data_IF_464633585213
#
_entry.id   IF_464633585213
#
_cell.length_a   1.000
_cell.length_b   1.000
_cell.length_c   1.000
_cell.angle_alpha   90.00
_cell.angle_beta   90.00
_cell.angle_gamma   90.00
#
_symmetry.space_group_name_H-M   'P 1'
#
loop_
_entity.id
_entity.type
_entity.pdbx_description
1 polymer ?
#
# COMPACT_ATOMS: atom_id res chain seq x y z
N UNK A 1 -8.97 18.29 4.62
CA UNK A 1 -7.99 18.92 5.51
C UNK A 1 -7.44 18.12 4.75
N UNK A 2 -6.14 18.55 4.61
CA UNK A 2 -4.83 18.48 3.88
C UNK A 2 -3.57 17.69 5.34
N UNK A 3 -3.17 16.75 5.10
CA UNK A 3 -1.58 16.60 6.10
C UNK A 3 -0.70 16.31 5.53
N UNK A 4 0.86 17.57 5.92
CA UNK A 4 1.77 17.84 5.33
C UNK A 4 2.53 16.53 5.91
N UNK A 5 3.83 16.02 5.01
CA UNK A 5 4.41 14.51 5.70
C UNK A 5 5.85 14.96 5.41
N UNK A 6 6.31 15.75 4.87
CA UNK A 6 7.71 16.23 4.53
C UNK A 6 7.93 18.07 5.28
N UNK A 7 8.76 17.83 5.64
CA UNK A 7 9.61 19.22 6.07
C UNK A 7 9.02 20.46 4.73
N UNK A 8 9.01 20.24 3.61
CA UNK A 8 9.16 20.51 2.25
C UNK A 8 7.43 21.28 1.86
N UNK A 9 6.63 20.10 2.61
CA UNK A 9 5.22 20.57 2.48
C UNK A 9 4.96 20.30 0.90
N UNK A 10 5.91 19.45 0.08
CA UNK A 10 5.84 18.82 -1.06
C UNK A 10 4.49 17.93 -1.34
N UNK A 11 4.81 16.58 -0.07
CA UNK A 11 4.19 16.04 -0.17
C UNK A 11 2.96 15.75 0.70
N UNK A 12 1.49 15.93 0.42
CA UNK A 12 0.83 15.30 1.28
C UNK A 12 -0.34 14.60 1.24
N UNK A 13 -1.30 14.91 2.18
CA UNK A 13 -2.54 13.37 1.94
C UNK A 13 -3.46 13.67 1.90
N UNK A 14 -4.63 14.26 1.95
CA UNK A 14 -6.17 13.90 1.47
C UNK A 14 -7.15 13.38 1.63
N UNK A 15 -8.11 13.20 2.39
CA UNK A 15 -9.00 11.99 3.04
C UNK A 15 -9.45 12.05 1.25
N UNK A 16 -10.21 10.82 0.63
CA UNK A 16 -10.92 10.52 -0.67
C UNK A 16 -12.05 10.94 -0.39
N UNK A 17 -12.70 11.92 -1.57
CA UNK A 17 -14.28 12.18 -1.54
C UNK A 17 -14.50 11.62 -3.07
N UNK A 18 -15.95 11.21 -3.09
CA UNK A 18 -16.62 10.63 -3.86
C UNK A 18 -16.48 11.24 -5.38
N UNK A 19 -16.04 12.64 -5.27
CA UNK A 19 -15.31 13.38 -6.75
C UNK A 19 -14.21 12.63 -7.71
N UNK A 20 -13.70 12.15 -6.11
CA UNK A 20 -12.36 11.50 -6.83
C UNK A 20 -12.06 10.11 -7.38
N UNK A 21 -13.29 9.55 -7.66
CA UNK A 21 -13.42 8.25 -8.30
C UNK A 21 -13.07 8.26 -9.72
N UNK A 22 -12.93 9.21 -10.71
CA UNK A 22 -12.45 8.98 -11.86
C UNK A 22 -10.67 8.82 -11.68
N UNK A 23 -10.10 9.46 -10.75
CA UNK A 23 -8.78 9.80 -10.44
C UNK A 23 -8.12 8.53 -9.98
N UNK A 24 -9.22 7.79 -8.97
CA UNK A 24 -8.80 6.44 -8.35
C UNK A 24 -8.92 5.67 -9.40
N UNK A 25 -9.91 5.66 -10.45
CA UNK A 25 -10.03 4.64 -11.65
C UNK A 25 -8.51 4.84 -12.46
N UNK A 26 -7.83 5.94 -12.63
CA UNK A 26 -7.00 6.27 -13.41
C UNK A 26 -5.45 5.87 -13.01
N UNK A 27 -5.52 6.01 -11.50
CA UNK A 27 -4.34 5.39 -10.95
C UNK A 27 -4.43 3.41 -10.63
N UNK A 28 -5.70 3.06 -10.73
CA UNK A 28 -5.63 1.53 -10.64
C UNK A 28 -5.45 1.17 -12.26
N UNK A 29 -6.04 1.50 -12.97
CA UNK A 29 -5.67 1.26 -14.28
C UNK A 29 -4.16 1.69 -14.82
N UNK A 30 -3.38 2.65 -14.73
CA UNK A 30 -1.92 2.58 -14.83
C UNK A 30 -1.23 1.35 -13.88
N UNK A 31 -1.80 1.22 -12.89
CA UNK A 31 -1.06 -0.25 -11.69
C UNK A 31 -1.29 -1.19 -12.80
N UNK A 32 -2.16 -1.79 -13.76
CA UNK A 32 -2.80 -2.70 -14.20
C UNK A 32 -2.08 -2.77 -15.81
N UNK A 33 -1.38 -1.25 -15.98
CA UNK A 33 -1.42 -1.29 -17.39
C UNK A 33 -0.07 -2.07 -18.50
N UNK A 34 0.89 -2.76 -17.67
CA UNK A 34 1.74 -4.00 -17.99
C UNK A 34 1.08 -5.20 -18.26
N UNK A 35 0.51 -5.33 -17.20
CA UNK A 35 -0.62 -6.82 -17.45
C UNK A 35 -1.73 -6.55 -18.71
N UNK A 36 -2.28 -5.25 -18.60
CA UNK A 36 -3.20 -5.28 -19.57
C UNK A 36 -2.43 -5.20 -21.53
N UNK A 37 -1.86 -4.79 -21.23
CA UNK A 37 -0.64 -4.73 -22.54
C UNK A 37 -0.39 -6.20 -23.47
N UNK A 38 -0.33 -7.47 -22.47
CA UNK A 38 -0.01 -8.90 -22.66
C UNK A 38 -1.63 -9.56 -23.01
N UNK A 39 -2.69 -9.06 -23.28
CA UNK A 39 -4.37 -9.61 -23.87
C UNK A 39 -4.30 -8.90 -24.77
N UNK A 40 -5.00 -9.89 -25.83
CA UNK A 40 -5.65 -9.31 -26.97
C UNK A 40 -6.72 -8.88 -27.56
N UNK A 41 -6.90 -7.83 -26.30
CA UNK A 41 -7.90 -7.10 -26.15
C UNK A 41 -7.70 -5.60 -26.69
N UNK A 42 -9.13 -5.06 -27.22
CA UNK A 42 -9.31 -3.86 -27.87
C UNK A 42 -9.34 -2.65 -26.54
N UNK A 43 -9.22 -1.58 -26.88
CA UNK A 43 -9.37 -0.57 -25.72
C UNK A 43 -10.22 -0.28 -24.96
N UNK A 44 -11.49 -0.71 -25.49
CA UNK A 44 -12.90 -0.66 -25.09
C UNK A 44 -12.91 -1.96 -24.19
N UNK A 45 -12.75 -2.97 -24.83
CA UNK A 45 -12.70 -4.49 -23.95
C UNK A 45 -11.20 -4.18 -22.44
N UNK A 46 -10.49 -3.55 -22.57
CA UNK A 46 -9.31 -3.17 -21.36
C UNK A 46 -10.23 -2.76 -20.13
N UNK A 47 -10.76 -0.96 -20.89
CA UNK A 47 -11.47 -0.52 -20.13
C UNK A 47 -12.77 -0.97 -18.92
N UNK A 48 -13.27 -1.10 -19.86
CA UNK A 48 -14.61 -2.51 -19.52
C UNK A 48 -14.11 -3.11 -18.45
N UNK A 49 -13.15 -3.91 -18.32
CA UNK A 49 -12.69 -4.53 -17.28
C UNK A 49 -11.97 -4.07 -16.56
N UNK A 50 -10.91 -3.24 -16.77
CA UNK A 50 -10.20 -1.89 -15.86
C UNK A 50 -11.56 -1.61 -14.65
N UNK A 51 -12.52 -0.97 -15.02
CA UNK A 51 -13.69 0.15 -14.43
C UNK A 51 -14.06 -1.79 -13.68
N UNK A 52 -14.78 -2.39 -14.22
CA UNK A 52 -15.51 -3.42 -13.73
C UNK A 52 -14.33 -4.32 -12.08
N UNK A 53 -12.79 -4.16 -12.49
CA UNK A 53 -12.12 -4.83 -11.56
C UNK A 53 -12.07 -3.98 -10.30
N UNK A 54 -11.88 -2.73 -11.10
CA UNK A 54 -11.79 -1.48 -9.66
C UNK A 54 -12.68 -1.28 -8.75
N UNK A 55 -13.98 -1.08 -9.47
CA UNK A 55 -15.41 -1.35 -8.53
C UNK A 55 -15.31 -2.72 -7.91
N UNK A 56 -14.99 -3.42 -8.00
CA UNK A 56 -15.30 -5.10 -6.76
C UNK A 56 -14.02 -4.60 -5.87
N UNK A 57 -12.69 -4.13 -6.51
CA UNK A 57 -11.75 -4.10 -5.58
C UNK A 57 -12.22 -2.75 -4.25
N UNK A 58 -12.79 -1.71 -5.05
CA UNK A 58 -13.30 -0.50 -4.08
C UNK A 58 -14.23 -1.48 -3.01
N UNK A 59 -15.48 -1.72 -3.37
CA UNK A 59 -16.55 -2.47 -2.69
C UNK A 59 -15.59 -3.37 -1.72
N UNK A 60 -14.93 -4.15 -1.85
CA UNK A 60 -14.25 -5.14 -1.15
C UNK A 60 -13.56 -4.21 -0.11
N UNK A 61 -12.51 -3.38 -0.24
CA UNK A 61 -11.59 -2.59 0.63
C UNK A 61 -12.65 -1.68 2.12
N UNK A 62 -13.06 -1.25 1.13
CA UNK A 62 -14.31 -0.89 1.67
C UNK A 62 -15.48 -1.52 2.75
N UNK A 63 -15.81 -2.77 2.87
CA UNK A 63 -16.41 -3.56 3.47
C UNK A 63 -15.51 -4.09 4.03
N UNK A 64 -13.97 -4.98 3.79
CA UNK A 64 -13.27 -5.34 4.56
C UNK A 64 -12.62 -4.76 5.84
N UNK A 65 -12.50 -2.99 5.55
CA UNK A 65 -11.92 -2.13 5.86
C UNK A 65 -12.41 -0.67 6.37
N UNK A 66 -13.65 -0.57 7.14
CA UNK A 66 -14.50 0.51 7.35
C UNK A 66 -13.54 1.55 7.75
N UNK A 67 -12.71 1.28 8.76
CA UNK A 67 -12.39 2.14 9.57
C UNK A 67 -11.27 2.43 8.98
N UNK A 68 -10.65 2.05 7.47
CA UNK A 68 -9.09 2.30 7.45
C UNK A 68 -9.40 4.05 6.69
N UNK A 69 -8.12 4.71 6.50
CA UNK A 69 -7.76 5.68 6.12
C UNK A 69 -7.48 5.61 4.48
N UNK A 70 -8.10 6.63 3.82
CA UNK A 70 -8.34 6.51 2.66
C UNK A 70 -7.94 7.54 2.05
N UNK A 71 -6.78 7.83 1.26
CA UNK A 71 -5.97 8.80 1.09
C UNK A 71 -5.24 9.28 -0.59
N UNK A 72 -5.94 10.77 -0.71
CA UNK A 72 -5.18 10.93 -2.33
C UNK A 72 -3.56 11.20 -1.77
N UNK A 73 -2.86 11.23 -2.36
CA UNK A 73 -1.29 11.31 -2.56
C UNK A 73 -1.27 12.58 -3.18
N UNK A 74 -1.08 14.00 -2.74
CA UNK A 74 -0.32 14.95 -3.16
C UNK A 74 0.74 15.23 -3.34
N UNK A 75 1.51 15.88 -4.56
CA UNK A 75 2.79 16.12 -4.51
C UNK A 75 2.71 17.40 -5.36
N UNK A 76 3.57 18.51 -4.97
CA UNK A 76 3.55 19.72 -5.23
C UNK A 76 2.20 19.79 -5.57
N UNK A 77 0.81 19.94 -5.00
CA UNK A 77 -0.09 20.25 -5.17
C UNK A 77 -1.30 19.49 -6.07
N UNK A 78 -0.38 18.59 -7.02
CA UNK A 78 -1.20 17.64 -7.89
C UNK A 78 -1.27 16.39 -7.65
N UNK A 79 -2.41 15.72 -7.82
CA UNK A 79 -2.93 14.14 -7.20
C UNK A 79 -1.91 13.46 -8.26
N UNK A 80 -1.25 12.54 -7.60
CA UNK A 80 0.00 11.78 -7.89
C UNK A 80 -0.37 10.73 -7.50
N UNK A 81 -1.31 9.89 -6.73
CA UNK A 81 -1.27 8.48 -6.27
C UNK A 81 -2.54 8.53 -5.08
N UNK A 82 -2.72 7.23 -4.53
CA UNK A 82 -3.00 6.58 -3.43
C UNK A 82 -2.72 5.55 -2.58
N UNK A 83 -3.19 6.06 -0.97
CA UNK A 83 -2.82 5.95 -0.27
C UNK A 83 -3.62 5.40 0.83
N UNK A 84 -3.42 3.54 1.32
CA UNK A 84 -4.53 3.37 2.17
C UNK A 84 -3.98 2.12 3.39
N UNK A 85 -4.82 2.85 4.29
CA UNK A 85 -4.01 2.58 5.54
C UNK A 85 -4.79 2.06 6.81
N UNK A 86 -4.88 0.73 7.35
CA UNK A 86 -5.50 0.34 8.35
C UNK A 86 -4.24 0.14 9.76
N UNK A 87 -5.25 0.73 10.55
CA UNK A 87 -4.38 1.09 11.63
C UNK A 87 -5.39 0.17 13.03
N UNK A 88 -4.82 -0.88 13.49
CA UNK A 88 -5.54 -1.57 15.43
C UNK A 88 -4.56 -1.87 16.12
N UNK A 89 -4.83 -1.79 17.31
CA UNK A 89 -4.10 -1.98 18.39
C UNK A 89 -2.58 -2.82 18.35
N UNK A 90 -3.20 -3.66 17.43
CA UNK A 90 -1.85 -4.95 17.08
C UNK A 90 -0.82 -4.19 16.07
N UNK A 91 -1.19 -3.39 15.28
CA UNK A 91 -0.64 -3.05 13.66
C UNK A 91 -1.17 -2.28 13.13
N UNK A 92 0.06 -1.64 12.45
CA UNK A 92 -0.25 -0.79 11.22
C UNK A 92 -0.63 -1.66 9.67
N UNK A 93 -0.95 -1.46 9.01
CA UNK A 93 -1.47 -2.30 7.88
C UNK A 93 -1.28 -1.23 6.28
N UNK A 94 -0.64 -1.06 5.95
CA UNK A 94 -0.11 -0.72 4.82
C UNK A 94 -0.89 -1.64 3.99
N UNK A 95 -2.11 -1.28 3.71
CA UNK A 95 -3.30 -2.22 2.49
C UNK A 95 -2.80 -1.73 0.66
N UNK A 96 -2.90 -0.82 0.92
CA UNK A 96 -2.41 0.02 -0.58
C UNK A 96 -1.77 0.82 -0.82
N UNK A 97 -1.20 1.39 -1.59
CA UNK A 97 -0.05 1.89 -2.13
C UNK A 97 0.05 2.05 -3.53
N UNK A 98 -0.43 3.29 -4.47
CA UNK A 98 0.01 3.13 -5.62
C UNK A 98 0.16 4.69 -6.10
N UNK A 99 1.23 4.82 -6.86
CA UNK A 99 1.61 6.14 -7.70
C UNK A 99 2.12 6.11 -8.70
N UNK A 100 1.13 7.41 -9.94
CA UNK A 100 1.17 7.43 -10.79
C UNK A 100 2.81 7.33 -11.59
N UNK A 101 2.99 6.77 -13.13
CA UNK A 101 4.26 6.46 -13.13
C UNK A 101 4.86 7.45 -13.84
N UNK A 102 4.25 8.50 -14.20
CA UNK A 102 4.82 9.89 -14.43
C UNK A 102 5.36 10.43 -13.26
N UNK A 103 5.23 10.40 -12.05
CA UNK A 103 5.67 10.42 -10.17
C UNK A 103 6.42 9.89 -9.61
N UNK A 104 6.74 8.44 -10.09
CA UNK A 104 7.90 7.54 -9.51
C UNK A 104 9.40 8.31 -9.79
N UNK A 105 9.67 7.66 -8.93
CA UNK A 105 11.15 7.89 -8.19
C UNK A 105 11.21 9.10 -8.54
N UNK A 106 10.66 9.93 -7.94
CA UNK A 106 10.77 11.83 -7.46
C UNK A 106 10.94 11.35 -5.73
N UNK A 107 10.87 10.43 -5.17
CA UNK A 107 11.07 10.13 -3.28
C UNK A 107 9.97 10.39 -2.53
N UNK A 108 8.69 10.88 -3.57
CA UNK A 108 7.46 10.42 -2.64
C UNK A 108 6.49 9.06 -1.82
N UNK A 109 7.12 8.02 -2.32
CA UNK A 109 6.84 6.61 -1.92
C UNK A 109 7.68 6.58 -0.65
N UNK A 110 8.77 6.86 -0.72
CA UNK A 110 10.15 7.07 0.22
C UNK A 110 9.59 7.81 1.55
N UNK A 111 9.22 8.93 1.25
CA UNK A 111 8.41 10.76 2.23
C UNK A 111 7.21 9.22 3.31
N UNK A 112 6.29 8.68 2.16
CA UNK A 112 5.03 8.26 2.99
C UNK A 112 5.24 6.80 3.86
N UNK A 113 6.65 6.17 3.23
CA UNK A 113 7.07 5.15 3.79
C UNK A 113 7.67 5.76 5.37
N UNK A 114 8.42 6.93 5.34
CA UNK A 114 9.43 7.09 6.50
C UNK A 114 8.55 7.62 7.09
N UNK A 115 7.39 8.33 6.94
CA UNK A 115 5.98 8.91 7.69
C UNK A 115 5.42 7.57 8.64
N UNK A 116 5.03 6.62 7.81
CA UNK A 116 4.22 5.57 8.68
C UNK A 116 5.59 4.45 9.33
N UNK A 117 6.76 4.51 9.55
CA UNK A 117 8.07 3.72 9.77
C UNK A 117 7.95 4.54 11.18
N UNK A 118 7.82 6.15 11.03
CA UNK A 118 7.75 7.08 12.19
C UNK A 118 6.76 6.54 13.41
N UNK A 119 5.76 6.74 12.68
CA UNK A 119 4.42 6.36 13.49
C UNK A 119 4.45 4.87 13.78
N UNK A 120 4.98 4.01 13.20
CA UNK A 120 5.47 2.72 13.86
C UNK A 120 6.09 2.53 15.09
N UNK A 121 7.51 3.50 14.88
CA UNK A 121 8.41 3.34 15.98
C UNK A 121 7.81 3.72 17.09
N UNK A 122 7.08 5.31 17.29
CA UNK A 122 6.10 6.18 17.87
C UNK A 122 5.39 5.51 18.91
N UNK A 123 4.54 4.56 18.15
CA UNK A 123 3.43 3.43 18.49
C UNK A 123 3.61 1.89 19.18
N UNK A 124 5.37 1.84 18.95
CA UNK A 124 5.55 0.59 19.12
C UNK A 124 5.24 -0.94 17.91
N UNK A 125 4.41 -0.31 17.11
CA UNK A 125 3.44 -1.30 16.62
C UNK A 125 4.49 -1.63 15.63
N UNK A 126 4.29 -3.01 14.91
CA UNK A 126 4.82 -3.56 13.65
C UNK A 126 3.93 -2.97 12.21
N UNK A 127 4.86 -2.49 11.38
CA UNK A 127 4.27 -1.78 9.96
C UNK A 127 4.09 -3.67 8.79
N UNK A 128 3.03 -3.66 8.80
CA UNK A 128 3.22 -4.65 7.48
C UNK A 128 2.53 -4.42 6.45
N UNK A 129 2.91 -5.05 5.25
CA UNK A 129 2.59 -4.89 3.81
C UNK A 129 2.06 -6.08 3.09
N UNK A 130 1.28 -6.11 1.99
CA UNK A 130 1.39 -7.01 0.99
C UNK A 130 2.07 -6.57 0.28
N UNK A 131 2.87 -7.85 -0.32
CA UNK A 131 3.92 -7.22 -2.08
C UNK A 131 3.55 -8.73 -2.47
N UNK A 132 3.25 -8.18 -4.23
CA UNK A 132 3.09 -9.25 -5.35
C UNK A 132 4.37 -9.89 -5.39
N UNK A 133 4.67 -11.05 -5.80
CA UNK A 133 6.11 -11.56 -5.57
C UNK A 133 6.86 -11.24 -7.07
N UNK A 134 5.97 -11.19 -7.92
CA UNK A 134 6.46 -10.16 -9.40
C UNK A 134 7.11 -8.84 -9.19
N UNK A 135 6.55 -8.53 -8.37
CA UNK A 135 7.25 -6.93 -8.13
C UNK A 135 8.19 -7.28 -7.44
N UNK A 136 9.62 -7.22 -7.99
CA UNK A 136 11.00 -7.08 -7.48
C UNK A 136 11.17 -5.74 -6.99
N UNK A 137 10.65 -4.64 -8.28
CA UNK A 137 11.34 -3.22 -7.70
C UNK A 137 10.20 -2.82 -5.98
N UNK A 138 9.42 -3.97 -6.08
CA UNK A 138 8.35 -3.10 -4.99
C UNK A 138 9.29 -4.02 -3.71
N UNK A 139 9.37 -5.33 -3.28
CA UNK A 139 10.37 -5.82 -2.53
C UNK A 139 11.19 -5.27 -2.37
N UNK A 140 12.09 -4.78 -3.36
CA UNK A 140 13.51 -4.43 -3.15
C UNK A 140 13.69 -3.12 -2.43
N UNK A 141 12.50 -2.66 -2.61
CA UNK A 141 12.51 -0.45 -1.81
C UNK A 141 11.68 -0.88 -0.50
N UNK A 142 11.23 -2.15 -0.01
CA UNK A 142 10.60 -2.31 1.48
C UNK A 142 11.85 -2.74 2.01
N UNK A 143 12.74 -3.88 1.33
CA UNK A 143 13.74 -4.52 2.18
C UNK A 143 14.72 -3.17 2.50
N UNK A 144 15.10 -2.07 1.65
CA UNK A 144 15.61 -1.33 2.09
C UNK A 144 15.44 -0.12 2.88
N UNK A 145 13.85 -0.46 3.23
CA UNK A 145 13.63 0.19 4.81
C UNK A 145 13.30 -0.86 5.84
N UNK A 146 14.23 -1.65 5.93
CA UNK A 146 14.01 -2.50 6.95
C UNK A 146 12.94 -3.81 7.02
N UNK A 147 12.19 -4.00 5.93
CA UNK A 147 10.71 -5.26 5.60
C UNK A 147 12.10 -6.16 5.65
N UNK A 148 11.15 -7.01 6.12
CA UNK A 148 11.54 -8.69 5.82
C UNK A 148 10.54 -9.66 5.45
N UNK A 149 10.36 -10.81 5.11
CA UNK A 149 9.37 -11.22 4.88
C UNK A 149 8.89 -12.40 6.05
N UNK A 150 7.69 -12.82 6.21
CA UNK A 150 7.27 -13.28 7.30
C UNK A 150 6.38 -13.96 6.91
N UNK A 151 5.27 -14.09 6.00
CA UNK A 151 4.41 -15.19 5.24
C UNK A 151 4.68 -15.54 3.88
N UNK A 152 4.43 -16.46 3.06
CA UNK A 152 4.19 -16.68 1.64
C UNK A 152 2.92 -17.10 1.52
N UNK A 153 1.88 -15.98 1.01
CA UNK A 153 0.83 -16.23 0.50
C UNK A 153 0.44 -16.31 -1.24
N UNK A 154 0.59 -17.51 -1.33
CA UNK A 154 0.69 -17.81 -3.20
C UNK A 154 1.42 -16.73 -3.96
N UNK A 155 0.45 -15.78 -4.50
CA UNK A 155 1.20 -15.07 -5.36
C UNK A 155 1.86 -13.51 -4.41
N UNK A 156 1.30 -13.62 -3.42
CA UNK A 156 1.95 -12.18 -2.44
C UNK A 156 2.95 -12.64 -1.39
N UNK A 157 3.65 -11.89 -0.90
CA UNK A 157 4.92 -11.97 0.38
C UNK A 157 3.85 -11.11 1.15
N UNK A 158 3.76 -11.39 2.34
CA UNK A 158 3.40 -10.58 3.80
C UNK A 158 4.77 -10.28 4.60
N UNK A 159 4.99 -8.76 4.59
CA UNK A 159 6.66 -8.15 4.44
C UNK A 159 5.86 -7.51 6.28
N UNK A 160 6.95 -7.90 7.05
CA UNK A 160 6.79 -6.40 8.57
C UNK A 160 7.95 -5.77 8.41
N UNK A 161 7.83 -4.82 8.94
CA UNK A 161 9.02 -3.90 10.11
C UNK A 161 8.49 -4.08 11.07
N UNK A 162 9.43 -4.21 12.22
CA UNK A 162 9.38 -4.12 13.30
C UNK A 162 9.73 -2.85 14.04
N UNK A 163 9.18 -1.97 14.91
CA UNK A 163 10.00 -1.07 15.64
C UNK A 163 10.93 -1.76 16.32
N UNK A 164 11.81 -0.49 16.41
CA UNK A 164 13.82 -1.05 16.90
C UNK A 164 13.52 -1.00 18.58
N UNK A 165 14.00 -1.78 19.09
CA UNK A 165 13.70 -2.70 20.37
C UNK A 165 12.37 -3.23 20.87
N UNK A 166 11.69 -3.62 19.69
CA UNK A 166 10.69 -4.60 19.60
C UNK A 166 11.56 -6.11 19.50
N UNK A 167 11.11 -6.86 21.28
CA UNK A 167 11.50 -8.18 20.97
C UNK A 167 11.26 -9.37 20.22
N UNK A 168 12.17 -10.12 19.33
CA UNK A 168 11.14 -11.07 18.28
C UNK A 168 10.62 -11.66 19.41
N UNK A 169 9.30 -11.68 19.34
CA UNK A 169 8.49 -13.37 19.78
C UNK A 169 8.93 -14.41 18.56
N UNK A 170 9.53 -15.39 19.41
CA UNK A 170 10.21 -16.71 19.08
C UNK A 170 8.85 -17.28 18.70
N UNK A 171 8.61 -18.02 17.49
CA UNK A 171 7.73 -18.93 17.51
C UNK A 171 7.35 -20.40 18.55
N UNK A 172 7.06 -19.92 19.01
CA UNK A 172 6.74 -20.99 20.34
C UNK A 172 6.62 -22.36 19.89
N UNK A 173 7.95 -23.01 20.09
CA UNK A 173 7.79 -24.22 19.59
C UNK A 173 7.74 -25.14 21.61
N UNK A 174 6.20 -24.97 21.14
CA UNK A 174 6.05 -26.29 22.18
C UNK A 174 4.26 -26.76 21.33
N UNK A 175 4.44 -27.39 20.85
CA UNK A 175 3.30 -28.53 20.50
C UNK A 175 4.08 -30.36 20.51
N UNK A 176 4.07 -30.37 21.91
CA UNK A 176 4.62 -32.19 21.93
C UNK A 176 3.37 -32.76 21.65
N UNK A 177 2.86 -33.61 20.63
CA UNK A 177 1.80 -34.49 20.68
C UNK A 177 2.14 -35.84 22.23
N UNK A 178 1.22 -35.33 22.78
CA UNK A 178 0.83 -36.84 24.01
C UNK A 178 0.53 -37.23 23.29
N UNK A 179 0.43 -38.65 23.29
CA UNK A 179 -0.41 -39.72 23.41
C UNK A 179 -1.55 -40.32 22.61
#
# INVERSE_FOLDING_TARGET
MERQLDESGEVRLRVVVPEDEDFLLRVYAASRADELALVPWDEEQKRAFVRQQFEAQHAQYYERFPDAEYSIILYRGEQVGRLWIGRTPEQIRLLDIAILPEFQNRGVGAVLLKTLLAESEAKGLPLRHMVFKMNTAALRFYERFGFSPIEDVGAYIHMERRPSGSAAVEPSADATPHG
#
